data_IF_927222167224
#
_entry.id   IF_927222167224
#
_cell.length_a   1.000
_cell.length_b   1.000
_cell.length_c   1.000
_cell.angle_alpha   90.00
_cell.angle_beta   90.00
_cell.angle_gamma   90.00
#
_symmetry.space_group_name_H-M   'P 1'
#
loop_
_entity.id
_entity.type
_entity.pdbx_description
1 polymer ?
#
# COMPACT_ATOMS: atom_id res chain seq x y z
N UNK A 1 27.81 8.11 59.00
CA UNK A 1 26.96 8.89 57.49
C UNK A 1 27.01 7.99 55.96
N UNK A 2 26.23 6.94 55.71
CA UNK A 2 26.65 6.48 54.29
C UNK A 2 25.86 7.04 53.49
N UNK A 3 26.33 7.58 52.05
CA UNK A 3 25.42 8.24 51.03
C UNK A 3 25.17 6.69 49.83
N UNK A 4 24.17 7.57 49.63
CA UNK A 4 22.93 6.25 48.85
C UNK A 4 23.57 5.47 46.96
N UNK A 5 23.26 4.66 46.77
CA UNK A 5 23.44 4.01 45.88
C UNK A 5 22.65 3.92 44.66
N UNK A 6 22.39 5.21 43.75
CA UNK A 6 21.56 5.36 42.51
C UNK A 6 22.03 5.92 41.40
N UNK A 7 23.41 6.89 41.75
CA UNK A 7 23.74 7.58 40.77
C UNK A 7 25.10 7.15 39.63
N UNK A 8 24.99 6.06 40.22
CA UNK A 8 25.75 5.37 39.15
C UNK A 8 25.42 4.93 37.67
N UNK A 9 24.32 4.55 37.76
CA UNK A 9 23.80 3.46 36.93
C UNK A 9 23.66 3.92 35.47
N UNK A 10 22.95 5.54 35.36
CA UNK A 10 23.05 6.46 34.17
C UNK A 10 23.90 6.24 33.57
N UNK A 11 25.02 6.83 34.04
CA UNK A 11 26.61 7.39 33.10
C UNK A 11 27.06 5.96 32.47
N UNK A 12 27.12 5.09 33.03
CA UNK A 12 27.42 3.80 31.85
C UNK A 12 26.30 3.06 31.19
N UNK A 13 25.05 3.46 31.01
CA UNK A 13 24.30 3.11 29.96
C UNK A 13 24.89 3.79 28.78
N UNK A 14 24.20 5.45 29.55
CA UNK A 14 24.92 6.42 28.52
C UNK A 14 25.71 5.98 27.49
N UNK A 15 27.44 5.90 28.06
CA UNK A 15 28.45 5.61 27.60
C UNK A 15 28.30 4.18 26.72
N UNK A 16 27.59 3.48 27.33
CA UNK A 16 27.57 2.22 26.75
C UNK A 16 26.63 2.44 25.32
N UNK A 17 25.70 3.51 25.15
CA UNK A 17 24.91 3.49 23.93
C UNK A 17 25.60 4.65 23.39
N UNK A 18 26.56 5.05 23.23
CA UNK A 18 27.69 6.21 22.46
C UNK A 18 28.60 5.62 21.80
N UNK A 19 28.77 4.00 23.11
CA UNK A 19 29.91 3.35 22.59
C UNK A 19 29.56 2.45 21.07
N UNK A 20 28.31 1.78 21.34
CA UNK A 20 27.45 0.85 20.39
C UNK A 20 27.00 1.41 19.29
N UNK A 21 26.52 2.89 19.43
CA UNK A 21 26.52 4.34 18.30
C UNK A 21 27.78 4.22 17.68
N UNK A 22 28.88 4.67 17.90
CA UNK A 22 29.93 4.98 17.64
C UNK A 22 30.93 3.71 16.60
N UNK A 23 30.65 2.68 17.33
CA UNK A 23 31.18 1.51 16.74
C UNK A 23 29.98 1.04 15.73
N UNK A 24 28.67 0.93 15.36
CA UNK A 24 27.90 0.52 14.50
C UNK A 24 27.39 1.82 13.48
N UNK A 25 28.30 2.79 13.09
CA UNK A 25 28.77 3.83 12.63
C UNK A 25 29.77 3.80 11.64
N UNK A 26 31.09 2.95 12.68
CA UNK A 26 32.03 3.03 11.81
C UNK A 26 31.97 1.24 11.45
N UNK A 27 31.26 0.51 11.90
CA UNK A 27 31.18 -0.69 11.19
C UNK A 27 30.35 0.11 9.23
N UNK A 28 29.27 0.59 9.73
CA UNK A 28 28.33 1.00 8.42
C UNK A 28 29.12 2.22 7.51
N UNK A 29 30.26 2.92 8.14
CA UNK A 29 31.14 3.16 7.11
C UNK A 29 31.98 2.53 6.67
N UNK A 30 32.08 1.17 7.17
CA UNK A 30 33.19 0.23 6.64
C UNK A 30 32.43 -0.80 5.75
N UNK A 31 31.29 -0.83 6.29
CA UNK A 31 30.84 -1.75 5.00
C UNK A 31 30.09 -0.93 3.73
N UNK A 32 30.36 0.26 3.78
CA UNK A 32 30.28 1.28 2.26
C UNK A 32 31.27 0.90 1.34
N UNK A 33 31.44 0.31 0.24
CA UNK A 33 32.37 -0.35 -0.92
C UNK A 33 33.05 1.37 -1.56
N UNK A 34 34.12 1.54 -1.82
CA UNK A 34 34.67 2.42 -1.90
C UNK A 34 35.11 3.29 -3.02
N UNK A 35 34.44 2.19 -3.92
CA UNK A 35 34.31 2.43 -5.36
C UNK A 35 33.23 3.50 -5.68
N UNK A 36 32.04 3.90 -4.95
CA UNK A 36 31.02 4.85 -5.40
C UNK A 36 31.37 6.30 -4.45
N UNK A 37 32.94 6.67 -4.30
CA UNK A 37 32.92 8.39 -4.29
C UNK A 37 34.09 8.72 -5.23
N UNK A 38 34.23 7.85 -6.45
CA UNK A 38 35.12 8.50 -7.83
C UNK A 38 34.12 9.76 -8.11
N UNK A 39 34.61 10.89 -8.34
CA UNK A 39 33.81 11.76 -9.45
C UNK A 39 34.38 11.44 -10.68
N UNK A 40 33.28 11.44 -11.57
CA UNK A 40 33.70 11.42 -12.90
C UNK A 40 34.30 12.65 -13.57
N UNK A 41 35.68 13.21 -14.03
CA UNK A 41 37.13 14.18 -14.07
C UNK A 41 35.78 14.53 -15.78
N UNK A 42 35.07 15.70 -15.64
CA UNK A 42 35.27 16.51 -17.17
C UNK A 42 35.38 17.33 -16.97
N UNK A 43 36.71 17.87 -18.42
CA UNK A 43 37.34 18.62 -18.57
C UNK A 43 36.90 20.41 -18.14
N UNK A 44 37.74 21.38 -17.43
CA UNK A 44 38.54 22.47 -17.50
C UNK A 44 37.10 23.89 -17.94
N UNK A 45 37.17 24.36 -16.70
CA UNK A 45 37.36 25.94 -16.51
C UNK A 45 37.93 26.07 -15.35
N UNK A 46 39.12 26.90 -15.82
CA UNK A 46 40.00 27.96 -14.80
C UNK A 46 39.21 28.79 -13.88
N UNK A 47 39.31 28.99 -12.55
CA UNK A 47 39.72 30.26 -11.96
C UNK A 47 40.26 30.16 -11.33
N UNK A 48 41.63 31.24 -11.08
CA UNK A 48 41.85 31.33 -9.47
C UNK A 48 41.86 32.27 -9.07
N UNK A 49 41.62 32.57 -7.70
CA UNK A 49 41.19 33.14 -6.10
C UNK A 49 42.42 32.93 -5.34
N UNK A 50 43.04 34.00 -4.70
CA UNK A 50 44.13 34.68 -4.65
C UNK A 50 43.66 34.99 -2.69
N UNK A 51 43.80 34.53 -1.82
CA UNK A 51 43.69 34.71 -0.29
C UNK A 51 43.99 35.98 -0.10
N UNK A 52 43.16 37.40 0.72
CA UNK A 52 43.71 38.06 1.20
C UNK A 52 42.40 38.18 3.03
N UNK A 53 43.22 38.45 3.95
CA UNK A 53 42.76 38.25 5.27
C UNK A 53 42.83 39.74 6.07
N UNK A 54 42.71 40.30 6.52
CA UNK A 54 41.96 41.73 6.70
C UNK A 54 42.26 42.77 7.68
N UNK A 55 42.19 44.12 7.69
CA UNK A 55 42.13 44.95 8.58
C UNK A 55 40.68 46.60 8.35
N UNK A 56 40.82 46.88 9.65
CA UNK A 56 39.49 48.15 10.02
C UNK A 56 40.13 49.39 9.95
N UNK A 57 39.37 49.98 9.78
CA UNK A 57 38.58 50.97 10.68
C UNK A 57 37.34 51.54 10.23
N UNK A 58 36.64 52.49 11.38
CA UNK A 58 35.33 53.30 11.59
C UNK A 58 35.77 54.67 11.60
N UNK A 59 34.48 56.00 11.99
CA UNK A 59 33.37 56.37 11.10
C UNK A 59 33.31 57.81 11.17
N UNK A 60 32.54 59.10 11.08
CA UNK A 60 31.20 58.60 12.34
C UNK A 60 30.12 59.14 11.64
N UNK A 61 29.08 59.02 12.91
CA UNK A 61 27.99 59.38 13.47
C UNK A 61 26.21 59.66 12.22
N UNK A 62 25.38 59.79 12.43
CA UNK A 62 24.31 60.03 13.22
C UNK A 62 22.86 59.51 13.66
N UNK A 63 22.29 58.59 14.90
CA UNK A 63 20.99 58.97 15.36
C UNK A 63 19.41 58.68 14.49
N UNK A 64 18.31 58.16 14.98
CA UNK A 64 17.74 58.16 16.69
C UNK A 64 16.71 56.20 16.69
N UNK A 65 17.28 55.71 17.71
CA UNK A 65 16.48 56.18 19.11
C UNK A 65 14.78 55.36 19.44
N UNK A 66 15.26 54.38 20.30
CA UNK A 66 13.69 53.74 20.79
C UNK A 66 13.79 52.00 21.33
N UNK A 67 14.22 51.92 22.93
CA UNK A 67 13.99 50.86 23.45
C UNK A 67 13.44 51.12 24.62
N UNK A 68 12.58 50.38 25.39
CA UNK A 68 13.50 49.52 26.06
C UNK A 68 13.01 48.12 26.69
N UNK A 69 14.39 47.22 27.35
CA UNK A 69 14.62 46.11 28.45
C UNK A 69 13.80 45.09 28.87
N UNK A 70 14.24 43.51 28.77
CA UNK A 70 15.29 43.02 29.75
C UNK A 70 14.48 42.73 30.92
N UNK A 71 15.12 41.51 31.84
CA UNK A 71 16.17 40.09 31.54
C UNK A 71 15.56 38.95 31.73
N UNK A 72 16.99 38.18 31.48
CA UNK A 72 17.12 36.57 32.22
C UNK A 72 18.57 36.53 32.86
N UNK A 73 18.27 36.05 33.99
CA UNK A 73 19.51 35.86 34.55
C UNK A 73 20.41 34.51 35.08
N UNK A 74 21.37 34.33 35.26
CA UNK A 74 22.32 32.84 35.26
C UNK A 74 22.33 32.09 36.21
N UNK A 75 21.89 30.59 36.52
CA UNK A 75 23.04 29.57 36.43
C UNK A 75 24.38 30.15 38.25
N UNK A 76 24.24 28.14 38.62
CA UNK A 76 24.50 27.45 38.37
C UNK A 76 24.78 26.42 39.69
N UNK A 77 25.32 24.98 39.30
CA UNK A 77 25.95 24.03 40.51
C UNK A 77 24.80 23.05 41.01
N UNK A 78 25.60 21.32 40.82
CA UNK A 78 26.92 21.42 41.14
C UNK A 78 26.52 19.33 41.09
N UNK A 79 28.26 19.01 40.74
CA UNK A 79 28.62 17.61 40.38
C UNK A 79 28.50 16.56 41.10
N UNK A 80 28.16 15.16 40.96
CA UNK A 80 29.35 14.22 41.20
C UNK A 80 29.06 12.69 40.76
N UNK A 81 29.44 11.90 40.04
CA UNK A 81 30.56 11.03 40.13
C UNK A 81 29.65 9.50 40.83
N UNK A 82 30.29 8.28 40.22
CA UNK A 82 31.46 7.60 39.83
C UNK A 82 30.74 6.09 39.72
N UNK A 83 30.93 5.42 39.14
CA UNK A 83 30.96 3.64 38.84
C UNK A 83 31.50 2.63 40.21
N UNK A 84 31.49 1.52 40.06
CA UNK A 84 31.18 0.41 39.40
C UNK A 84 31.08 -1.22 39.08
N UNK A 85 31.18 -2.08 38.47
CA UNK A 85 31.35 -3.39 38.46
C UNK A 85 31.49 -4.68 39.16
N UNK A 86 31.15 -6.03 38.43
CA UNK A 86 31.68 -7.30 39.21
C UNK A 86 30.95 -8.37 38.16
N UNK A 87 31.54 -9.37 37.69
CA UNK A 87 32.22 -10.43 37.53
C UNK A 87 32.25 -11.03 35.81
N UNK A 88 33.39 -11.76 35.94
CA UNK A 88 33.95 -12.12 35.12
C UNK A 88 33.65 -13.63 34.94
N UNK A 89 34.03 -14.83 33.71
CA UNK A 89 34.95 -15.62 33.92
C UNK A 89 34.57 -16.60 32.36
N UNK A 90 35.39 -16.85 31.39
CA UNK A 90 35.69 -18.30 31.37
C UNK A 90 35.26 -18.79 29.64
N UNK A 91 35.50 -18.48 28.70
CA UNK A 91 35.16 -19.87 27.41
C UNK A 91 36.37 -20.70 27.54
N UNK A 92 36.87 -21.52 27.01
CA UNK A 92 36.98 -21.34 25.61
C UNK A 92 36.48 -22.66 24.99
N UNK A 93 36.70 -22.91 23.19
CA UNK A 93 36.81 -23.98 22.49
C UNK A 93 36.10 -23.58 21.23
N UNK A 94 37.42 -23.40 19.96
CA UNK A 94 37.17 -23.96 18.93
C UNK A 94 37.87 -24.82 18.52
N UNK A 95 37.13 -25.08 16.72
CA UNK A 95 38.42 -25.10 15.73
C UNK A 95 37.55 -25.70 14.41
N UNK A 96 37.51 -24.83 13.77
CA UNK A 96 38.45 -25.04 12.40
C UNK A 96 37.97 -25.36 11.29
N UNK A 97 38.09 -24.76 10.26
CA UNK A 97 37.67 -25.25 8.54
C UNK A 97 38.07 -26.50 8.02
N UNK A 98 37.65 -26.92 6.11
CA UNK A 98 38.78 -26.88 5.51
C UNK A 98 38.09 -25.78 3.99
N UNK A 99 39.29 -25.44 3.05
CA UNK A 99 38.59 -25.27 1.91
C UNK A 99 38.34 -25.92 0.97
N UNK A 100 37.70 -25.54 -0.04
CA UNK A 100 37.52 -26.26 -1.89
C UNK A 100 37.31 -25.28 -2.40
N UNK A 101 38.23 -26.16 -3.34
CA UNK A 101 38.32 -25.43 -4.67
C UNK A 101 37.38 -25.27 -6.13
N UNK A 102 37.04 -23.80 -6.71
CA UNK A 102 36.76 -23.97 -8.09
C UNK A 102 35.80 -25.31 -8.91
N UNK A 103 34.60 -24.56 -9.08
CA UNK A 103 34.24 -24.78 -10.42
C UNK A 103 32.76 -23.77 -10.94
N UNK A 104 33.21 -22.76 -11.95
CA UNK A 104 32.21 -21.88 -12.12
C UNK A 104 31.35 -22.38 -13.65
N UNK A 105 29.87 -23.02 -13.28
CA UNK A 105 29.08 -23.47 -13.88
C UNK A 105 28.33 -22.23 -14.23
N UNK A 106 28.35 -21.68 -15.95
CA UNK A 106 26.97 -20.80 -16.37
C UNK A 106 25.60 -21.84 -16.82
N UNK A 107 24.57 -20.99 -15.99
CA UNK A 107 23.47 -21.56 -16.41
C UNK A 107 23.00 -21.25 -18.27
N UNK A 108 22.90 -22.39 -18.76
CA UNK A 108 21.88 -22.09 -20.48
C UNK A 108 20.69 -21.51 -20.41
N UNK A 109 20.61 -20.25 -20.62
CA UNK A 109 18.85 -19.75 -20.71
C UNK A 109 18.68 -20.87 -21.97
N UNK A 110 17.41 -21.32 -21.48
CA UNK A 110 16.38 -22.30 -22.33
C UNK A 110 15.42 -21.36 -22.74
N UNK A 111 15.25 -20.47 -23.98
CA UNK A 111 14.10 -19.40 -24.25
C UNK A 111 13.07 -21.16 -24.74
N UNK A 112 11.60 -21.05 -23.87
CA UNK A 112 10.57 -21.55 -24.87
C UNK A 112 10.33 -20.29 -25.80
N UNK A 113 10.40 -20.34 -26.78
CA UNK A 113 9.23 -19.76 -27.40
C UNK A 113 7.58 -20.31 -27.76
N UNK A 114 6.69 -19.18 -26.78
CA UNK A 114 4.98 -19.55 -26.61
C UNK A 114 4.78 -19.09 -28.11
N UNK A 115 4.35 -20.29 -28.59
CA UNK A 115 3.43 -19.98 -30.54
C UNK A 115 2.06 -19.69 -29.35
N UNK A 116 1.47 -18.45 -29.53
CA UNK A 116 -0.16 -17.66 -29.08
C UNK A 116 -0.84 -18.48 -30.59
N UNK A 117 -1.99 -19.17 -30.41
CA UNK A 117 -2.73 -19.63 -31.11
C UNK A 117 -3.63 -18.91 -31.09
N UNK A 118 -4.09 -17.88 -32.25
CA UNK A 118 -4.92 -16.89 -32.35
C UNK A 118 -6.22 -17.87 -32.49
N UNK A 119 -7.48 -17.19 -31.83
CA UNK A 119 -8.95 -17.21 -31.41
C UNK A 119 -9.60 -16.68 -32.57
N UNK A 120 -10.54 -16.99 -33.25
CA UNK A 120 -11.45 -16.38 -34.15
C UNK A 120 -11.91 -15.33 -33.80
N UNK A 121 -12.17 -13.67 -34.28
CA UNK A 121 -13.08 -13.06 -33.74
C UNK A 121 -14.76 -13.06 -34.31
N UNK A 122 -15.64 -13.15 -33.10
CA UNK A 122 -17.02 -13.03 -33.39
C UNK A 122 -17.11 -11.46 -33.66
N UNK A 123 -18.29 -11.18 -35.15
CA UNK A 123 -18.39 -10.31 -35.85
C UNK A 123 -20.19 -9.55 -34.94
N UNK A 124 -19.77 -8.76 -34.87
CA UNK A 124 -20.61 -8.06 -34.38
C UNK A 124 -21.97 -7.30 -35.50
N UNK A 125 -23.24 -7.48 -35.38
CA UNK A 125 -24.37 -7.47 -36.05
C UNK A 125 -25.17 -6.16 -35.66
N UNK A 126 -25.50 -5.17 -36.45
CA UNK A 126 -26.12 -4.27 -35.80
C UNK A 126 -27.35 -4.74 -36.34
N UNK A 127 -28.67 -4.28 -36.13
CA UNK A 127 -30.05 -3.63 -36.99
C UNK A 127 -30.44 -1.98 -36.33
N UNK A 128 -30.59 -1.31 -37.50
CA UNK A 128 -31.00 -0.30 -37.51
C UNK A 128 -32.85 -0.26 -37.50
N UNK A 129 -33.52 0.34 -36.76
CA UNK A 129 -34.79 1.33 -36.73
C UNK A 129 -36.40 0.21 -36.57
N UNK A 130 -37.24 1.15 -35.94
CA UNK A 130 -38.72 0.35 -36.16
C UNK A 130 -38.93 1.90 -34.87
N UNK A 131 -40.00 2.33 -35.59
CA UNK A 131 -41.10 3.50 -34.47
C UNK A 131 -42.45 2.96 -34.24
N UNK A 132 -42.98 2.88 -33.06
CA UNK A 132 -44.45 2.98 -32.47
C UNK A 132 -44.95 2.76 -31.54
N UNK A 133 -45.84 3.66 -30.83
CA UNK A 133 -47.07 3.28 -30.22
C UNK A 133 -46.83 2.51 -29.24
N UNK A 134 -47.53 2.95 -28.22
CA UNK A 134 -47.38 2.70 -26.88
C UNK A 134 -48.75 1.66 -26.51
N UNK A 135 -49.02 0.95 -25.28
CA UNK A 135 -49.57 0.18 -24.91
C UNK A 135 -49.29 -0.58 -23.67
N UNK A 136 -50.38 -1.01 -23.12
CA UNK A 136 -50.35 -0.87 -21.45
C UNK A 136 -49.74 -2.40 -20.93
N UNK A 137 -48.68 -2.03 -20.15
CA UNK A 137 -48.32 -3.14 -19.44
C UNK A 137 -48.83 -4.16 -18.87
N UNK A 138 -49.75 -5.06 -18.63
CA UNK A 138 -50.38 -6.15 -18.05
C UNK A 138 -49.40 -7.27 -17.24
N UNK A 139 -49.80 -7.06 -16.23
CA UNK A 139 -48.53 -8.02 -15.45
C UNK A 139 -48.75 -9.74 -15.63
N UNK A 140 -47.04 -10.35 -16.55
CA UNK A 140 -47.04 -11.55 -16.47
C UNK A 140 -46.78 -12.55 -15.34
N UNK A 141 -47.04 -13.35 -15.25
CA UNK A 141 -46.93 -14.19 -13.74
C UNK A 141 -44.92 -14.56 -13.61
N UNK A 142 -44.83 -14.65 -12.41
CA UNK A 142 -43.61 -14.90 -12.10
C UNK A 142 -42.59 -16.14 -12.64
N UNK A 143 -41.43 -15.73 -13.38
CA UNK A 143 -40.41 -16.76 -13.97
C UNK A 143 -39.23 -17.36 -12.48
N UNK A 144 -39.30 -18.56 -12.70
CA UNK A 144 -38.59 -19.04 -11.71
C UNK A 144 -37.17 -18.45 -11.59
N UNK A 145 -36.48 -17.07 -11.31
CA UNK A 145 -35.43 -16.59 -11.64
C UNK A 145 -35.67 -15.65 -10.60
N UNK A 146 -35.65 -15.27 -9.39
CA UNK A 146 -35.45 -14.26 -8.72
C UNK A 146 -34.47 -13.42 -8.22
N UNK A 147 -34.07 -12.15 -8.14
CA UNK A 147 -32.67 -11.39 -8.49
C UNK A 147 -31.71 -12.25 -7.42
N UNK A 148 -32.19 -13.13 -6.22
CA UNK A 148 -30.71 -14.20 -5.33
C UNK A 148 -30.59 -15.18 -6.10
N UNK A 149 -30.90 -15.29 -6.25
CA UNK A 149 -31.03 -17.14 -7.43
C UNK A 149 -29.76 -16.35 -8.71
N UNK A 150 -29.48 -15.39 -8.99
CA UNK A 150 -28.72 -14.78 -9.94
C UNK A 150 -27.33 -14.30 -9.00
N UNK A 151 -27.59 -14.09 -8.37
CA UNK A 151 -26.27 -13.50 -7.52
C UNK A 151 -26.21 -14.95 -6.67
N UNK A 152 -26.42 -15.69 -5.87
CA UNK A 152 -26.25 -16.96 -5.80
C UNK A 152 -24.87 -18.20 -6.89
N UNK A 153 -25.49 -17.73 -8.03
CA UNK A 153 -25.00 -18.38 -9.40
C UNK A 153 -23.66 -17.42 -9.67
N UNK A 154 -23.72 -16.30 -9.81
CA UNK A 154 -22.69 -15.02 -9.61
C UNK A 154 -21.80 -15.38 -8.72
N UNK A 155 -21.94 -15.76 -7.36
CA UNK A 155 -20.89 -16.07 -6.38
C UNK A 155 -19.98 -16.91 -6.45
N UNK A 156 -21.06 -18.20 -7.19
CA UNK A 156 -20.76 -19.84 -7.64
C UNK A 156 -19.00 -19.47 -8.61
N UNK A 157 -19.77 -18.92 -9.88
CA UNK A 157 -18.62 -18.52 -10.98
C UNK A 157 -17.58 -17.80 -10.62
N UNK A 158 -17.60 -16.83 -9.95
CA UNK A 158 -17.01 -15.86 -8.80
C UNK A 158 -15.67 -16.85 -8.74
N UNK A 159 -15.99 -17.62 -7.58
CA UNK A 159 -15.33 -18.22 -7.01
C UNK A 159 -14.58 -19.57 -7.38
N UNK A 160 -15.58 -20.17 -8.48
CA UNK A 160 -14.96 -21.19 -9.70
C UNK A 160 -13.89 -20.68 -10.40
N UNK A 161 -13.62 -19.41 -10.82
CA UNK A 161 -12.77 -18.72 -11.46
C UNK A 161 -11.53 -18.54 -10.82
N UNK A 162 -11.81 -17.91 -9.49
CA UNK A 162 -10.85 -18.06 -8.59
C UNK A 162 -9.99 -18.70 -7.87
N UNK A 163 -10.35 -20.16 -8.12
CA UNK A 163 -9.86 -21.68 -7.77
C UNK A 163 -9.33 -21.54 -8.67
N UNK A 164 -9.82 -21.81 -10.33
CA UNK A 164 -8.91 -22.68 -11.87
C UNK A 164 -7.63 -21.67 -11.62
N UNK A 165 -7.79 -20.27 -11.63
CA UNK A 165 -6.53 -19.28 -11.92
C UNK A 165 -5.59 -19.66 -10.68
N UNK A 166 -6.20 -20.19 -9.33
CA UNK A 166 -4.91 -20.82 -8.23
C UNK A 166 -4.57 -22.05 -9.08
N UNK A 167 -5.62 -22.55 -9.20
CA UNK A 167 -5.04 -24.26 -9.71
C UNK A 167 -3.98 -24.06 -11.10
N UNK A 168 -4.04 -23.13 -11.76
CA UNK A 168 -3.45 -22.86 -12.98
C UNK A 168 -1.86 -22.55 -12.31
N UNK A 169 -1.85 -21.30 -11.81
CA UNK A 169 -0.71 -19.98 -11.46
C UNK A 169 0.23 -20.65 -10.26
N UNK A 170 -0.87 -21.78 -9.40
CA UNK A 170 0.27 -22.29 -7.98
C UNK A 170 1.46 -23.52 -8.46
N UNK A 171 2.85 -23.02 -8.30
CA UNK A 171 3.41 -24.64 -8.57
C UNK A 171 3.04 -25.44 -7.81
N UNK A 172 2.62 -26.72 -8.22
CA UNK A 172 2.32 -28.20 -7.89
C UNK A 172 3.21 -28.04 -6.95
N UNK A 173 2.72 -28.53 -5.44
CA UNK A 173 4.04 -28.72 -4.18
C UNK A 173 4.08 -27.60 -3.66
N UNK A 174 2.91 -27.15 -2.58
CA UNK A 174 3.30 -26.35 -0.73
C UNK A 174 1.80 -26.42 -0.61
N UNK A 175 1.21 -26.93 0.18
CA UNK A 175 0.07 -26.63 1.19
C UNK A 175 1.07 -26.05 1.92
N UNK A 176 1.27 -24.46 1.83
CA UNK A 176 2.25 -23.19 2.87
C UNK A 176 1.12 -22.92 3.74
N UNK A 177 1.70 -23.41 4.63
CA UNK A 177 0.45 -23.04 6.20
C UNK A 177 0.40 -21.24 5.99
N UNK A 178 -0.70 -21.00 6.47
CA UNK A 178 -0.99 -19.46 6.72
C UNK A 178 -0.23 -19.38 7.87
N UNK A 179 0.35 -17.47 7.33
CA UNK A 179 1.15 -16.84 8.34
C UNK A 179 0.50 -15.68 8.53
N UNK A 180 0.86 -15.18 9.87
CA UNK A 180 0.39 -13.84 10.00
C UNK A 180 0.48 -13.03 8.93
N UNK A 181 1.24 -12.82 8.45
CA UNK A 181 2.04 -11.79 7.25
C UNK A 181 0.46 -12.43 6.16
N UNK A 182 -0.04 -13.21 5.60
CA UNK A 182 -0.72 -13.65 4.91
C UNK A 182 -2.35 -12.97 5.14
N UNK A 183 -2.35 -13.42 6.43
CA UNK A 183 -3.66 -12.33 7.43
C UNK A 183 -3.82 -11.19 7.57
N UNK A 184 -2.59 -10.27 7.50
CA UNK A 184 -2.31 -8.90 8.32
C UNK A 184 -3.46 -7.91 7.32
N UNK A 185 -4.32 -7.97 6.64
CA UNK A 185 -5.44 -7.18 6.12
C UNK A 185 -7.11 -7.90 6.37
N UNK A 186 -6.98 -9.15 7.43
CA UNK A 186 -8.00 -9.65 7.48
C UNK A 186 -8.64 -9.07 8.51
N UNK A 187 -9.76 -7.97 8.61
CA UNK A 187 -10.35 -7.45 9.74
C UNK A 187 -11.29 -8.49 10.41
N UNK A 188 -11.24 -8.81 11.54
CA UNK A 188 -12.32 -10.02 12.54
C UNK A 188 -13.35 -9.46 12.88
N UNK A 189 -14.44 -9.63 12.60
CA UNK A 189 -15.96 -9.43 13.94
C UNK A 189 -16.79 -10.68 14.18
N UNK A 190 -16.41 -10.69 15.56
CA UNK A 190 -16.95 -12.04 15.85
C UNK A 190 -18.38 -11.99 16.25
N UNK A 191 -18.67 -11.53 16.58
CA UNK A 191 -20.59 -11.07 16.75
C UNK A 191 -20.85 -11.94 15.62
N UNK A 192 -21.21 -11.74 14.17
CA UNK A 192 -21.68 -12.48 13.11
C UNK A 192 -20.51 -13.39 12.32
N UNK A 193 -19.47 -13.88 12.94
CA UNK A 193 -18.21 -14.38 12.67
C UNK A 193 -18.38 -14.11 11.17
N UNK A 194 -17.22 -13.16 10.95
CA UNK A 194 -17.09 -12.38 9.43
C UNK A 194 -15.45 -12.01 9.58
N UNK A 195 -15.08 -12.72 8.63
CA UNK A 195 -13.30 -11.85 8.24
C UNK A 195 -13.72 -11.05 6.89
N UNK A 196 -13.35 -10.26 6.83
CA UNK A 196 -13.05 -9.08 6.08
C UNK A 196 -11.41 -8.90 5.20
N UNK A 197 -11.28 -9.36 3.95
CA UNK A 197 -10.17 -8.97 3.59
C UNK A 197 -10.19 -7.61 2.95
N UNK A 198 -9.04 -6.74 3.66
CA UNK A 198 -9.24 -4.79 3.24
C UNK A 198 -8.72 -4.72 1.79
N UNK A 199 -9.46 -4.69 0.55
CA UNK A 199 -8.75 -4.52 -0.44
C UNK A 199 -8.63 -2.69 -0.69
N UNK A 200 -7.92 -1.73 -0.52
CA UNK A 200 -7.82 -0.40 -0.15
C UNK A 200 -8.42 -0.05 -1.82
N UNK A 201 -9.35 1.24 -2.01
CA UNK A 201 -10.24 1.94 -2.99
C UNK A 201 -10.97 0.87 -3.37
N UNK A 202 -11.41 -0.12 -2.99
CA UNK A 202 -12.70 -1.09 -3.30
C UNK A 202 -13.98 -1.09 -2.23
N UNK A 203 -13.77 0.24 -2.02
CA UNK A 203 -15.00 0.38 -1.16
C UNK A 203 -14.59 -0.24 0.64
N UNK A 204 -13.45 -0.21 0.61
CA UNK A 204 -12.99 -0.90 2.16
C UNK A 204 -13.49 0.29 3.25
N UNK A 205 -13.61 1.39 3.41
CA UNK A 205 -13.85 2.23 4.47
C UNK A 205 -15.41 2.43 4.99
N UNK A 206 -16.15 2.14 4.09
CA UNK A 206 -17.63 1.82 4.33
C UNK A 206 -17.81 0.05 4.69
N UNK A 207 -16.63 -1.03 4.52
CA UNK A 207 -17.39 -1.72 5.22
C UNK A 207 -16.77 -2.20 6.21
N UNK A 208 -15.77 -1.19 6.36
CA UNK A 208 -15.32 -1.12 7.83
C UNK A 208 -16.40 -0.19 8.80
N UNK A 209 -16.61 0.56 8.47
CA UNK A 209 -18.37 0.92 8.78
C UNK A 209 -19.29 -0.03 9.69
N UNK A 210 -19.41 -0.66 8.63
CA UNK A 210 -20.35 -1.51 8.65
C UNK A 210 -19.95 -2.79 9.47
N UNK A 211 -19.04 -3.34 9.59
CA UNK A 211 -18.20 -4.20 10.58
C UNK A 211 -18.61 -3.47 11.80
N UNK A 212 -17.98 -2.53 11.89
CA UNK A 212 -18.28 -1.50 13.04
C UNK A 212 -19.49 -1.77 13.69
N UNK A 213 -20.26 -1.31 13.26
CA UNK A 213 -21.92 -1.54 13.40
C UNK A 213 -22.21 -2.69 13.48
N UNK A 214 -22.15 -4.13 12.84
CA UNK A 214 -22.25 -5.18 13.43
C UNK A 214 -21.77 -5.62 14.52
N UNK A 215 -20.59 -4.99 15.07
CA UNK A 215 -19.85 -5.12 16.31
C UNK A 215 -20.73 -5.05 17.38
N UNK A 216 -21.67 -3.60 17.17
CA UNK A 216 -22.14 -3.13 18.20
C UNK A 216 -21.11 -1.52 18.45
N UNK A 217 -20.39 -1.76 17.64
CA UNK A 217 -19.40 -0.28 18.31
C UNK A 217 -20.01 0.84 17.70
N UNK A 218 -21.23 1.27 17.14
CA UNK A 218 -21.57 2.67 16.36
C UNK A 218 -23.44 2.39 16.07
N UNK A 219 -24.14 2.95 16.34
CA UNK A 219 -25.55 2.67 15.40
C UNK A 219 -26.30 2.53 14.31
N UNK A 220 -25.32 3.78 13.43
CA UNK A 220 -25.27 4.15 12.10
C UNK A 220 -23.99 3.88 11.64
N UNK A 221 -23.41 3.54 10.35
CA UNK A 221 -22.61 3.65 9.30
C UNK A 221 -22.40 5.40 9.02
N UNK A 222 -22.86 6.23 8.98
CA UNK A 222 -23.34 7.73 9.07
C UNK A 222 -22.42 8.44 10.10
N UNK A 223 -22.44 7.70 11.15
CA UNK A 223 -21.52 8.65 12.14
C UNK A 223 -20.27 8.43 12.65
N UNK A 224 -19.76 7.42 12.22
CA UNK A 224 -18.57 6.89 11.97
C UNK A 224 -17.57 7.50 11.07
N UNK A 225 -17.05 8.32 11.84
CA UNK A 225 -15.72 9.38 10.83
C UNK A 225 -14.56 8.76 10.38
N UNK A 226 -14.33 9.36 9.21
CA UNK A 226 -12.73 8.53 8.38
C UNK A 226 -12.00 7.73 9.08
N UNK A 227 -11.37 9.13 10.43
CA UNK A 227 -10.32 8.67 11.12
C UNK A 227 -10.30 7.81 12.11
N UNK A 228 -11.45 7.40 12.60
CA UNK A 228 -12.10 6.09 13.55
C UNK A 228 -11.84 5.27 12.09
N UNK A 229 -12.47 4.79 11.35
CA UNK A 229 -12.15 3.95 10.51
C UNK A 229 -11.34 3.11 10.05
N UNK A 230 -9.80 4.58 10.18
CA UNK A 230 -8.68 3.68 9.51
C UNK A 230 -7.58 3.97 10.47
N UNK A 231 -8.24 4.52 11.98
CA UNK A 231 -6.37 4.59 12.66
C UNK A 231 -7.40 4.36 14.34
N UNK A 232 -8.29 4.16 14.31
CA UNK A 232 -9.35 3.50 15.10
C UNK A 232 -8.60 2.33 15.79
N UNK A 233 -8.47 1.07 16.33
CA UNK A 233 -8.03 0.38 17.50
C UNK A 233 -9.46 -0.08 17.28
N UNK A 234 -10.46 -0.46 16.69
CA UNK A 234 -11.68 -0.75 16.93
C UNK A 234 -12.27 -2.02 16.39
N UNK A 235 -11.73 -2.40 15.35
CA UNK A 235 -11.34 -3.27 14.58
C UNK A 235 -10.51 -4.06 14.62
N UNK A 236 -10.92 -5.44 15.63
CA UNK A 236 -9.81 -6.74 15.51
C UNK A 236 -9.03 -7.31 14.13
N UNK A 237 -7.48 -7.01 13.43
CA UNK A 237 -7.17 -7.67 12.77
C UNK A 237 -6.68 -9.39 13.09
N UNK A 238 -6.88 -10.41 12.08
CA UNK A 238 -6.78 -11.42 12.28
C UNK A 238 -5.10 -11.61 12.18
N UNK A 239 -4.43 -11.19 12.34
CA UNK A 239 -3.12 -11.48 12.44
C UNK A 239 -2.58 -10.92 13.64
N UNK A 240 -2.90 -10.07 15.07
CA UNK A 240 -3.55 -9.97 16.05
C UNK A 240 -3.47 -11.36 17.34
N UNK A 241 -4.65 -12.30 16.59
CA UNK A 241 -4.45 -13.80 17.48
C UNK A 241 -3.28 -14.29 17.27
N UNK A 242 -3.27 -15.88 18.00
CA UNK A 242 -2.69 -16.42 18.17
C UNK A 242 -2.96 -17.52 17.13
N UNK A 243 -2.10 -18.65 16.50
CA UNK A 243 -2.00 -19.78 16.13
C UNK A 243 -3.28 -20.17 15.73
N UNK A 244 -3.81 -20.79 16.84
CA UNK A 244 -4.73 -21.25 16.89
C UNK A 244 -6.32 -20.31 16.39
N UNK A 245 -6.38 -19.09 17.79
CA UNK A 245 -7.52 -18.66 17.10
C UNK A 245 -7.43 -18.06 15.52
N UNK A 246 -6.04 -17.62 14.51
CA UNK A 246 -5.95 -17.27 13.35
C UNK A 246 -6.95 -18.81 12.82
N UNK A 247 -6.60 -20.17 12.95
CA UNK A 247 -6.98 -21.40 12.32
C UNK A 247 -8.32 -21.55 12.49
N UNK A 248 -8.89 -21.48 14.27
CA UNK A 248 -10.51 -21.66 14.42
C UNK A 248 -11.00 -20.41 13.38
N UNK A 249 -10.77 -19.28 13.56
CA UNK A 249 -11.73 -18.13 12.95
C UNK A 249 -11.34 -18.65 11.12
N UNK A 250 -10.55 -18.94 10.56
CA UNK A 250 -10.48 -19.26 9.27
C UNK A 250 -11.03 -20.53 8.57
N UNK A 251 -11.39 -21.20 9.67
CA UNK A 251 -12.93 -22.45 9.18
C UNK A 251 -13.68 -22.36 9.59
N UNK A 252 -14.13 -20.95 10.75
CA UNK A 252 -15.33 -21.22 11.38
C UNK A 252 -16.13 -20.15 10.68
N UNK A 253 -15.65 -19.08 10.14
CA UNK A 253 -15.89 -17.80 9.94
C UNK A 253 -16.42 -17.56 8.34
N UNK A 254 -17.31 -16.85 8.23
CA UNK A 254 -17.72 -16.68 6.66
C UNK A 254 -16.79 -15.50 6.32
N UNK A 255 -15.64 -15.67 4.97
CA UNK A 255 -14.66 -15.40 4.95
C UNK A 255 -15.21 -14.36 3.21
N UNK A 256 -15.31 -12.86 3.29
CA UNK A 256 -15.36 -12.21 2.44
C UNK A 256 -14.00 -11.07 1.80
N UNK A 257 -14.57 -10.79 0.82
CA UNK A 257 -13.31 -10.03 0.00
C UNK A 257 -13.90 -9.08 -1.47
N UNK A 258 -13.96 -8.05 -1.14
CA UNK A 258 -14.88 -7.11 -2.33
C UNK A 258 -13.51 -6.65 -3.13
N UNK A 259 -13.72 -6.51 -4.45
CA UNK A 259 -12.42 -6.47 -5.53
C UNK A 259 -13.20 -5.15 -6.09
N UNK A 260 -12.02 -4.41 -7.14
CA UNK A 260 -12.72 -3.62 -8.02
C UNK A 260 -11.55 -3.70 -9.33
N UNK A 261 -12.27 -3.28 -10.64
CA UNK A 261 -11.80 -3.09 -11.83
C UNK A 261 -10.22 -2.91 -11.91
N UNK A 262 -9.28 -3.27 -11.88
CA UNK A 262 -7.40 -3.06 -11.51
C UNK A 262 -7.07 -1.64 -11.93
N UNK A 263 -7.46 -1.05 -13.52
CA UNK A 263 -7.15 0.20 -13.80
C UNK A 263 -7.85 1.56 -12.94
N UNK A 264 -9.26 1.06 -12.60
CA UNK A 264 -10.54 2.11 -11.84
C UNK A 264 -9.99 1.66 -10.13
N UNK A 265 -9.24 0.65 -9.73
CA UNK A 265 -8.63 0.65 -8.50
C UNK A 265 -6.84 1.74 -8.41
N UNK A 266 -6.51 1.71 -9.08
CA UNK A 266 -5.19 2.52 -9.52
C UNK A 266 -5.15 3.75 -9.89
N UNK A 267 -6.57 4.23 -10.51
CA UNK A 267 -7.00 5.59 -10.85
C UNK A 267 -7.29 6.10 -9.68
N UNK A 268 -8.20 5.27 -8.88
CA UNK A 268 -8.77 6.24 -7.37
C UNK A 268 -8.03 6.12 -6.37
N UNK A 269 -6.65 5.40 -6.91
CA UNK A 269 -5.46 5.83 -5.88
C UNK A 269 -4.53 6.74 -5.87
N UNK A 270 -4.47 7.15 -7.44
CA UNK A 270 -3.50 7.96 -7.90
C UNK A 270 -4.68 9.40 -7.29
N UNK A 271 -5.57 9.43 -7.76
CA UNK A 271 -6.42 10.46 -7.50
C UNK A 271 -6.60 10.69 -6.01
N UNK A 272 -6.91 9.64 -5.26
CA UNK A 272 -7.14 10.15 -3.80
C UNK A 272 -5.33 10.11 -3.10
N UNK A 273 -4.58 10.18 -3.98
CA UNK A 273 -3.17 10.50 -3.19
C UNK A 273 -2.37 11.57 -3.30
N UNK A 274 -2.52 11.77 -4.32
CA UNK A 274 -1.66 13.04 -5.63
C UNK A 274 -2.44 14.26 -5.80
N UNK A 275 -3.71 14.09 -6.01
CA UNK A 275 -4.63 15.17 -6.91
C UNK A 275 -5.00 16.23 -5.53
N UNK A 276 -4.29 15.42 -4.57
CA UNK A 276 -5.11 16.62 -3.15
C UNK A 276 -3.64 16.74 -2.40
N UNK A 277 -3.83 18.04 -1.47
CA UNK A 277 -3.16 18.25 -0.87
C UNK A 277 -3.00 16.88 0.62
N UNK A 278 -1.70 16.21 0.41
CA UNK A 278 -1.64 14.96 1.19
C UNK A 278 0.17 15.34 1.66
N UNK A 279 0.09 15.16 3.07
CA UNK A 279 0.93 15.29 4.09
C UNK A 279 1.42 13.99 4.31
N UNK A 280 1.18 13.03 4.03
CA UNK A 280 2.22 11.82 3.87
C UNK A 280 3.29 11.31 2.48
N UNK A 281 1.39 11.23 1.66
CA UNK A 281 2.02 10.54 -0.16
C UNK A 281 3.03 11.59 -0.55
N UNK A 282 2.65 13.43 -0.35
CA UNK A 282 3.49 13.88 -1.22
C UNK A 282 4.74 13.83 -0.72
N UNK A 283 5.41 13.82 0.46
CA UNK A 283 6.98 14.02 0.81
C UNK A 283 7.54 12.63 0.61
N UNK A 284 6.75 11.59 0.83
CA UNK A 284 7.35 10.35 0.76
C UNK A 284 7.23 9.48 -0.58
N UNK A 285 6.38 9.88 -1.64
CA UNK A 285 5.92 9.45 -2.77
C UNK A 285 6.57 10.09 -3.91
N UNK A 286 5.90 11.55 -3.31
CA UNK A 286 5.63 13.11 -4.80
C UNK A 286 7.23 13.11 -4.77
N UNK A 287 8.01 13.51 -3.99
CA UNK A 287 9.20 13.68 -4.21
C UNK A 287 10.15 12.93 -4.72
N UNK A 288 10.10 11.92 -4.54
CA UNK A 288 11.08 10.13 -5.11
C UNK A 288 10.39 10.10 -6.52
N UNK A 289 9.12 10.25 -6.75
CA UNK A 289 8.40 10.02 -8.46
C UNK A 289 9.32 11.46 -8.93
N UNK A 290 8.68 12.89 -8.53
CA UNK A 290 9.16 14.04 -9.86
C UNK A 290 10.78 14.26 -9.47
N UNK A 291 11.47 13.57 -8.23
CA UNK A 291 13.00 13.76 -8.38
C UNK A 291 13.54 12.67 -9.64
N UNK A 292 13.31 11.25 -9.66
CA UNK A 292 13.31 10.16 -10.80
C UNK A 292 12.99 10.08 -11.98
N UNK A 293 11.67 10.65 -12.34
CA UNK A 293 10.68 11.21 -13.58
C UNK A 293 10.58 11.90 -14.31
N UNK A 294 10.93 13.20 -13.52
CA UNK A 294 10.78 14.64 -14.83
C UNK A 294 12.08 15.35 -14.75
N UNK A 295 12.25 15.71 -15.71
CA UNK A 295 13.27 15.50 -16.52
C UNK A 295 14.02 16.86 -15.22
N UNK A 296 12.36 18.07 -15.64
CA UNK A 296 12.60 19.57 -15.43
C UNK A 296 11.79 19.81 -14.34
N UNK A 297 11.64 19.07 -13.38
CA UNK A 297 11.23 19.68 -11.94
C UNK A 297 11.64 20.90 -11.20
N UNK A 298 10.33 21.85 -11.26
CA UNK A 298 10.57 22.96 -10.26
C UNK A 298 11.04 22.57 -9.17
N UNK A 299 11.57 23.35 -8.41
CA UNK A 299 12.47 23.42 -7.27
C UNK A 299 10.95 23.17 -6.03
N UNK A 300 9.85 23.81 -6.31
CA UNK A 300 8.73 23.80 -5.35
C UNK A 300 8.14 22.15 -5.64
N UNK A 301 7.96 22.03 -6.74
CA UNK A 301 7.82 20.34 -7.04
C UNK A 301 8.77 19.30 -6.08
N UNK A 302 9.81 19.41 -6.21
CA UNK A 302 10.83 18.70 -5.77
C UNK A 302 10.60 18.92 -4.14
N UNK A 303 10.62 20.29 -3.67
CA UNK A 303 10.49 20.67 -2.38
C UNK A 303 9.03 19.47 -1.53
N UNK A 304 7.35 19.70 -2.41
CA UNK A 304 6.30 19.85 -1.96
C UNK A 304 6.44 18.50 -2.16
N UNK A 305 6.70 17.61 -3.31
CA UNK A 305 6.06 16.58 -3.92
C UNK A 305 4.87 16.68 -4.53
N UNK A 306 4.17 17.67 -4.36
CA UNK A 306 2.71 17.70 -5.34
C UNK A 306 2.99 18.21 -6.76
N UNK A 307 1.97 17.77 -7.47
CA UNK A 307 1.52 17.60 -8.93
C UNK A 307 2.31 16.65 -9.56
N UNK A 308 2.29 15.67 -8.97
CA UNK A 308 2.83 14.31 -9.73
C UNK A 308 1.90 14.21 -10.84
N UNK A 309 2.26 13.65 -12.24
CA UNK A 309 1.05 13.49 -13.01
C UNK A 309 1.16 12.19 -13.16
N UNK A 310 -0.19 11.33 -13.94
CA UNK A 310 -0.59 9.66 -13.75
C UNK A 310 0.70 9.42 -14.78
N UNK A 311 1.06 9.69 -15.61
CA UNK A 311 2.34 8.67 -16.90
C UNK A 311 3.61 9.23 -15.75
N UNK A 312 3.80 9.82 -14.86
CA UNK A 312 4.93 9.66 -13.69
C UNK A 312 4.33 8.56 -12.64
N UNK A 313 3.67 8.92 -12.45
CA UNK A 313 3.12 7.84 -11.46
C UNK A 313 3.10 6.08 -11.85
N UNK A 314 2.51 5.82 -13.44
CA UNK A 314 2.66 4.42 -14.08
C UNK A 314 4.30 4.39 -14.05
N UNK A 315 5.05 5.05 -14.41
CA UNK A 315 6.35 5.33 -14.59
C UNK A 315 7.07 4.16 -13.59
N UNK A 316 6.88 4.81 -12.42
CA UNK A 316 7.31 4.80 -10.88
C UNK A 316 6.59 3.42 -10.44
N UNK A 317 5.33 2.72 -11.21
CA UNK A 317 4.14 1.62 -10.25
C UNK A 317 5.55 0.59 -11.11
N UNK A 318 6.21 0.84 -12.52
CA UNK A 318 6.50 -0.04 -13.37
C UNK A 318 8.04 -0.46 -13.22
N UNK A 319 8.43 0.61 -12.35
CA UNK A 319 10.43 0.51 -12.32
C UNK A 319 10.22 -0.46 -11.17
N UNK A 320 10.99 -1.36 -11.69
CA UNK A 320 11.96 -2.67 -10.60
C UNK A 320 12.88 -2.03 -9.50
N UNK A 321 13.66 -1.12 -9.89
CA UNK A 321 14.12 -0.09 -8.90
C UNK A 321 13.57 0.82 -8.31
N UNK A 322 12.30 0.91 -8.41
CA UNK A 322 11.67 2.15 -7.80
C UNK A 322 12.12 2.84 -6.13
N UNK A 323 11.93 4.35 -6.57
CA UNK A 323 12.89 4.95 -5.26
C UNK A 323 12.20 4.86 -3.91
N UNK A 324 10.80 4.55 -3.82
CA UNK A 324 9.81 3.89 -2.96
C UNK A 324 8.90 2.80 -2.94
N UNK A 325 8.80 1.67 -2.40
CA UNK A 325 8.93 0.32 -1.80
C UNK A 325 6.98 0.69 -2.59
N UNK A 326 6.37 -0.58 -2.56
CA UNK A 326 4.95 -1.15 -2.83
C UNK A 326 4.37 -0.65 -2.31
N UNK A 327 3.12 0.67 -2.35
CA UNK A 327 2.36 0.62 -1.21
C UNK A 327 0.83 -0.02 -1.15
N UNK A 328 0.08 -0.01 -0.20
CA UNK A 328 -1.44 -0.90 -0.04
C UNK A 328 -2.42 -0.92 -0.98
N UNK A 329 -2.01 0.71 -1.51
CA UNK A 329 -3.35 1.23 -2.40
C UNK A 329 -3.35 0.45 -4.15
N UNK A 330 -2.11 0.66 -4.20
CA UNK A 330 -1.91 -0.20 -5.92
C UNK A 330 -1.09 -1.26 -5.83
N UNK A 331 -1.35 -2.23 -4.83
CA UNK A 331 -0.70 -3.46 -5.09
C UNK A 331 -1.67 -4.56 -5.28
N UNK A 332 -1.44 -5.54 -5.81
CA UNK A 332 -1.95 -6.77 -6.38
C UNK A 332 -3.20 -7.39 -5.08
N UNK A 333 -4.24 -7.41 -5.77
CA UNK A 333 -5.17 -8.18 -4.65
C UNK A 333 -5.19 -9.55 -3.92
N UNK A 334 -4.63 -10.44 -5.36
CA UNK A 334 -3.71 -11.79 -5.27
C UNK A 334 -2.68 -11.96 -4.28
N UNK A 335 -2.15 -10.36 -4.28
CA UNK A 335 -1.02 -10.70 -2.99
C UNK A 335 -1.44 -9.74 -1.32
N UNK A 336 -2.31 -8.75 -1.14
CA UNK A 336 -2.72 -8.15 0.02
C UNK A 336 -3.60 -9.14 0.75
N UNK A 337 -4.77 -10.23 -0.47
CA UNK A 337 -5.13 -10.76 0.44
C UNK A 337 -5.39 -12.48 0.20
N UNK A 338 -4.39 -13.25 -0.52
CA UNK A 338 -3.50 -14.89 -0.71
C UNK A 338 -4.95 -15.41 -0.65
N UNK A 339 -5.89 -14.91 -2.19
CA UNK A 339 -6.77 -16.04 -2.20
C UNK A 339 -6.54 -17.56 -2.66
N UNK A 340 -5.42 -18.09 -3.36
CA UNK A 340 -4.82 -19.10 -3.29
C UNK A 340 -4.54 -19.66 -2.04
N UNK A 341 -4.55 -18.91 -0.80
CA UNK A 341 -3.88 -19.70 0.39
C UNK A 341 -5.34 -19.70 1.58
N UNK A 342 -6.39 -18.86 1.37
CA UNK A 342 -7.35 -18.63 1.95
C UNK A 342 -8.41 -18.40 0.99
N UNK A 343 -9.46 -19.41 1.46
CA UNK A 343 -10.73 -20.16 0.66
C UNK A 343 -11.76 -18.70 0.94
N UNK A 344 -11.85 -18.07 -0.09
CA UNK A 344 -13.20 -16.97 0.42
C UNK A 344 -14.45 -17.54 -0.16
N UNK A 345 -15.68 -17.24 0.91
CA UNK A 345 -16.84 -17.86 0.94
C UNK A 345 -17.53 -16.91 -0.07
N UNK A 346 -17.24 -15.74 -0.42
CA UNK A 346 -18.00 -14.74 -0.99
C UNK A 346 -17.01 -13.47 -1.58
N UNK A 347 -17.09 -13.51 -2.75
CA UNK A 347 -16.15 -12.26 -3.72
C UNK A 347 -17.37 -11.16 -4.17
N UNK A 348 -17.22 -10.09 -3.51
CA UNK A 348 -18.05 -8.74 -3.55
C UNK A 348 -17.42 -7.82 -5.10
N UNK A 349 -17.70 -7.09 -5.78
CA UNK A 349 -17.58 -6.20 -7.17
C UNK A 349 -17.80 -4.74 -6.68
N UNK A 350 -16.82 -4.15 -6.71
CA UNK A 350 -17.03 -2.45 -6.60
C UNK A 350 -18.03 -2.12 -7.93
N UNK A 351 -18.25 -2.76 -8.34
CA UNK A 351 -18.77 -2.35 -9.75
C UNK A 351 -20.53 -2.72 -9.37
N UNK A 352 -20.55 -3.80 -8.65
CA UNK A 352 -21.65 -4.34 -8.06
C UNK A 352 -22.26 -4.10 -6.79
N UNK A 353 -21.45 -3.03 -5.99
CA UNK A 353 -21.38 -2.85 -4.66
C UNK A 353 -22.53 -3.34 -3.66
N UNK A 354 -23.78 -2.54 -4.33
CA UNK A 354 -25.29 -2.18 -3.41
C UNK A 354 -25.44 -3.70 -3.36
N UNK A 355 -25.64 -4.61 -4.80
CA UNK A 355 -26.82 -5.96 -4.55
C UNK A 355 -25.45 -6.93 -4.30
N UNK A 356 -24.43 -7.23 -4.31
CA UNK A 356 -23.38 -7.98 -3.53
C UNK A 356 -23.18 -7.38 -2.09
N UNK A 357 -23.46 -6.28 -1.82
CA UNK A 357 -23.17 -6.09 -0.05
C UNK A 357 -25.10 -6.52 0.60
N UNK A 358 -25.89 -6.07 -0.45
CA UNK A 358 -27.34 -6.25 0.24
C UNK A 358 -27.39 -8.09 0.42
N UNK A 359 -26.84 -8.55 -0.58
CA UNK A 359 -26.94 -10.11 -0.32
C UNK A 359 -25.84 -10.88 0.73
N UNK A 360 -24.60 -10.23 0.46
CA UNK A 360 -23.47 -10.60 1.82
C UNK A 360 -24.27 -10.39 3.25
N UNK A 361 -24.82 -9.23 3.53
CA UNK A 361 -25.31 -8.67 4.47
C UNK A 361 -26.80 -9.54 5.31
N UNK A 362 -27.70 -10.46 3.94
CA UNK A 362 -28.40 -10.80 4.43
C UNK A 362 -27.85 -12.53 4.44
N UNK A 363 -26.83 -13.22 4.25
CA UNK A 363 -26.54 -14.16 3.86
C UNK A 363 -25.74 -13.91 5.69
N UNK A 364 -25.10 -13.30 6.23
CA UNK A 364 -24.72 -13.32 7.72
C UNK A 364 -25.75 -12.85 8.59
N UNK A 365 -27.17 -12.92 8.08
CA UNK A 365 -28.43 -12.29 8.77
C UNK A 365 -27.90 -11.07 9.78
N UNK A 366 -27.06 -10.02 8.86
CA UNK A 366 -27.52 -9.11 9.57
C UNK A 366 -28.56 -8.37 10.05
N UNK A 367 -28.64 -6.92 10.77
CA UNK A 367 -29.61 -6.60 10.94
C UNK A 367 -30.35 -5.76 9.62
N UNK A 368 -31.50 -6.20 9.96
CA UNK A 368 -32.29 -5.46 8.44
C UNK A 368 -32.18 -4.36 8.03
N UNK A 369 -32.15 -3.10 9.28
CA UNK A 369 -32.00 -1.97 9.05
C UNK A 369 -30.42 -1.53 8.71
N UNK A 370 -29.62 -2.17 8.28
CA UNK A 370 -27.94 -2.28 8.47
C UNK A 370 -28.42 -2.36 6.45
N UNK A 371 -27.56 -1.17 5.80
CA UNK A 371 -27.20 -1.16 4.75
C UNK A 371 -25.51 -0.59 4.13
N UNK A 372 -25.47 -1.18 3.12
CA UNK A 372 -23.93 -0.58 2.81
C UNK A 372 -23.88 1.08 2.43
N UNK A 373 -23.10 1.61 3.14
CA UNK A 373 -23.46 3.15 3.04
C UNK A 373 -22.93 3.60 1.59
N UNK A 374 -24.08 4.47 0.60
CA UNK A 374 -23.69 4.94 -0.01
C UNK A 374 -22.73 6.38 -0.74
N UNK A 375 -22.30 7.21 0.51
CA UNK A 375 -21.58 8.16 0.72
C UNK A 375 -20.24 8.34 0.31
N UNK A 376 -19.56 8.93 -0.38
CA UNK A 376 -17.96 9.00 -0.60
C UNK A 376 -17.20 9.57 0.48
N UNK A 377 -16.81 8.91 1.65
CA UNK A 377 -15.68 9.31 2.55
C UNK A 377 -14.60 10.39 1.82
N UNK A 378 -14.09 10.13 1.46
CA UNK A 378 -12.80 11.47 1.11
C UNK A 378 -13.28 11.86 0.26
N UNK A 379 -12.92 13.28 -0.13
CA UNK A 379 -13.33 13.87 -1.59
C UNK A 379 -15.06 14.08 -1.93
N UNK A 380 -15.28 13.97 -0.88
CA UNK A 380 -16.93 14.17 -1.12
C UNK A 380 -17.55 14.24 -2.85
N UNK A 381 -17.33 15.54 -2.35
CA UNK A 381 -17.92 16.41 -3.44
C UNK A 381 -17.54 15.90 -5.43
N UNK A 382 -16.40 15.18 -5.28
CA UNK A 382 -16.15 14.70 -6.34
C UNK A 382 -16.87 13.43 -7.14
N UNK A 383 -17.02 12.90 -8.01
CA UNK A 383 -17.12 11.86 -8.37
C UNK A 383 -16.18 10.62 -7.96
N UNK A 384 -17.15 9.41 -8.27
CA UNK A 384 -16.10 8.33 -7.78
C UNK A 384 -15.90 8.14 -8.92
N UNK A 385 -14.57 7.54 -8.97
CA UNK A 385 -13.62 6.69 -10.52
C UNK A 385 -14.65 5.73 -11.04
N UNK A 386 -14.54 6.02 -12.24
CA UNK A 386 -15.74 5.05 -12.59
C UNK A 386 -14.86 4.62 -14.20
N UNK A 387 -14.99 3.46 -15.00
CA UNK A 387 -14.50 3.00 -15.97
C UNK A 387 -14.14 4.13 -17.18
N UNK A 388 -15.83 5.05 -17.27
CA UNK A 388 -14.60 6.28 -18.00
C UNK A 388 -13.51 7.29 -17.85
N UNK A 389 -13.80 7.05 -16.39
CA UNK A 389 -12.20 7.97 -15.61
C UNK A 389 -10.96 7.70 -15.52
N UNK A 390 -11.33 6.20 -15.53
CA UNK A 390 -10.16 5.52 -15.49
C UNK A 390 -9.42 5.47 -17.10
N UNK A 391 -10.33 5.24 -18.18
CA UNK A 391 -9.94 5.40 -19.48
C UNK A 391 -9.79 6.72 -20.14
N UNK A 392 -9.94 7.73 -19.71
CA UNK A 392 -9.07 9.28 -19.93
C UNK A 392 -7.77 9.36 -19.29
N UNK A 393 -7.90 8.83 -17.70
CA UNK A 393 -5.93 9.18 -17.55
C UNK A 393 -5.28 8.33 -18.51
N UNK A 394 -6.01 6.73 -18.53
CA UNK A 394 -4.95 5.68 -19.29
C UNK A 394 -4.63 6.25 -21.00
N UNK A 395 -5.46 6.96 -21.62
CA UNK A 395 -4.96 7.61 -22.84
C UNK A 395 -3.39 8.61 -22.77
N UNK A 396 -3.41 9.33 -21.20
CA UNK A 396 -1.83 9.86 -21.66
C UNK A 396 -0.93 8.83 -21.12
N UNK A 397 -0.99 7.66 -21.83
CA UNK A 397 0.06 6.44 -21.76
C UNK A 397 0.37 5.83 -23.40
N UNK A 398 1.49 5.40 -23.49
CA UNK A 398 1.98 4.98 -24.64
C UNK A 398 1.00 3.68 -24.63
N UNK A 399 1.09 3.11 -25.96
CA UNK A 399 0.15 1.57 -25.72
C UNK A 399 1.08 0.85 -25.09
N UNK A 400 2.72 0.75 -24.73
CA UNK A 400 3.51 -0.35 -24.07
C UNK A 400 3.18 0.33 -22.84
N UNK A 401 3.17 1.65 -22.21
CA UNK A 401 3.00 1.73 -20.86
C UNK A 401 1.37 0.89 -20.08
N UNK A 402 0.33 0.98 -21.17
CA UNK A 402 -0.96 0.15 -21.06
C UNK A 402 -0.56 -1.32 -21.00
N UNK A 403 0.35 -1.72 -21.76
CA UNK A 403 0.22 -3.14 -21.48
C UNK A 403 0.65 -3.72 -20.79
N UNK A 404 2.23 -3.02 -20.38
CA UNK A 404 2.87 -2.97 -18.81
C UNK A 404 1.83 -2.88 -17.40
N UNK A 405 1.43 -2.22 -17.55
CA UNK A 405 0.22 -1.82 -16.61
C UNK A 405 -0.83 -3.02 -16.30
N UNK A 406 -1.31 -3.24 -17.39
CA UNK A 406 -2.41 -4.75 -17.56
C UNK A 406 -1.52 -6.07 -17.27
N UNK A 407 0.07 -6.16 -17.73
CA UNK A 407 0.78 -7.40 -17.24
C UNK A 407 0.81 -7.22 -15.56
N UNK A 408 1.16 -6.28 -15.58
CA UNK A 408 1.31 -5.70 -14.03
C UNK A 408 -0.20 -6.54 -12.91
N UNK A 409 -0.69 -5.87 -13.35
CA UNK A 409 -2.67 -6.30 -12.46
C UNK A 409 -2.78 -7.99 -13.29
N UNK A 410 -2.46 -8.60 -14.63
CA UNK A 410 -2.80 -9.78 -15.11
C UNK A 410 -3.27 -10.76 -14.05
N UNK A 411 -3.15 -11.05 -12.95
CA UNK A 411 -3.19 -12.25 -11.79
C UNK A 411 -4.79 -11.58 -11.62
N UNK A 412 -5.01 -10.37 -10.96
CA UNK A 412 -6.32 -9.87 -10.61
C UNK A 412 -7.28 -9.91 -11.54
N UNK A 413 -6.75 -9.74 -13.12
CA UNK A 413 -7.63 -9.64 -14.20
C UNK A 413 -8.22 -11.01 -14.38
N UNK A 414 -7.65 -12.18 -14.19
CA UNK A 414 -7.49 -13.40 -14.68
C UNK A 414 -8.53 -14.20 -13.40
N UNK A 415 -7.96 -13.92 -11.71
CA UNK A 415 -8.89 -14.37 -11.07
C UNK A 415 -9.53 -14.12 -10.89
N UNK A 416 -9.97 -12.96 -11.10
CA UNK A 416 -12.13 -11.75 -10.56
C UNK A 416 -12.30 -11.70 -12.06
N UNK A 417 -12.11 -12.45 -13.12
CA UNK A 417 -12.43 -12.22 -14.37
C UNK A 417 -13.29 -10.88 -14.97
N UNK A 418 -12.12 -10.13 -14.73
CA UNK A 418 -12.25 -9.16 -15.30
C UNK A 418 -12.12 -8.52 -16.59
N UNK A 419 -12.89 -8.14 -17.19
CA UNK A 419 -12.46 -7.84 -19.22
C UNK A 419 -11.34 -7.12 -19.08
N UNK A 420 -10.55 -7.09 -20.47
CA UNK A 420 -9.50 -6.27 -20.80
C UNK A 420 -10.45 -4.71 -21.10
N UNK A 421 -9.14 -3.39 -20.01
CA UNK A 421 -10.21 -2.26 -20.60
C UNK A 421 -10.08 -1.61 -21.50
N UNK A 422 -9.11 -2.33 -22.62
CA UNK A 422 -8.97 -1.75 -23.78
C UNK A 422 -8.35 -2.53 -25.01
N UNK A 423 -8.44 -2.43 -26.37
CA UNK A 423 -8.62 -3.27 -27.54
C UNK A 423 -7.51 -3.63 -27.52
N UNK A 424 -6.80 -2.84 -27.36
CA UNK A 424 -4.94 -2.87 -27.51
C UNK A 424 -3.75 -3.94 -26.69
N UNK A 425 -4.71 -4.12 -25.75
CA UNK A 425 -3.79 -5.05 -25.13
C UNK A 425 -4.00 -6.66 -25.58
N UNK A 426 -2.76 -7.31 -25.32
CA UNK A 426 -2.59 -8.64 -25.82
C UNK A 426 -2.68 -9.53 -24.78
#
# INVERSE_FOLDING_TARGET
>A
MTPRAGTMRLACMFSSILLFGAAGLLLFISLQDPTELAPRQLPGIKFSIRPQQPYNDLPPASSQAGDPKVPTEKVPRDLSSQAPRGFSLLGPGRPQAPLNTGARLRPRQRRRRLLIKKMPAAAAAVPANGSSSGALAQSAPWAPGGPGLSLQQSQQERKRVMREACAKYRASSSRRAVTPRHVSRIFVEDRHRVLYCEVPKAGCSNWKRVLMVLAGLASSTADIQHNTVHYGSALKRLDTFDRQGILHRLSTYTKMLFVREPFERLVSAFRDKFEHPNSYYHPVFGKAILARYRANASREALRTGSGVRFPEFVQYLLDVHRPVGMDIHWDHVSRLCSPCLIDYDFVGKFESMEDDANFFLSLIRAPRNLTFPRFKDRHSQEARTTAQIARRYFTQLSALQRQRTYDFYYMDYLMFNYSKPFADLY
#
